data_IF_290319549886
#
_entry.id   IF_290319549886
#
_cell.length_a   1.000
_cell.length_b   1.000
_cell.length_c   1.000
_cell.angle_alpha   90.00
_cell.angle_beta   90.00
_cell.angle_gamma   90.00
#
_symmetry.space_group_name_H-M   'P 1'
#
loop_
_entity.id
_entity.type
_entity.pdbx_description
1 polymer ?
#
# COMPACT_ATOMS: atom_id res chain seq x y z
N UNK A 1 12.82 -12.88 15.80
CA UNK A 1 13.83 -12.58 14.80
C UNK A 1 12.88 -12.96 13.09
N UNK A 2 12.23 -14.13 12.56
CA UNK A 2 11.82 -14.40 11.62
C UNK A 2 10.83 -13.37 11.11
N UNK A 3 9.85 -12.98 11.47
CA UNK A 3 8.91 -11.78 11.45
C UNK A 3 9.80 -10.87 10.23
N UNK A 4 10.96 -10.49 10.84
CA UNK A 4 11.59 -9.04 10.00
C UNK A 4 11.88 -9.75 9.16
N UNK A 5 12.28 -11.30 8.62
CA UNK A 5 13.01 -11.55 7.43
C UNK A 5 12.42 -11.85 6.36
N UNK A 6 10.56 -12.31 7.09
CA UNK A 6 9.55 -12.59 6.02
C UNK A 6 9.16 -10.81 5.72
N UNK A 7 9.07 -10.29 6.22
CA UNK A 7 8.22 -8.39 5.88
C UNK A 7 9.39 -8.24 4.57
N UNK A 8 11.13 -7.97 4.69
CA UNK A 8 11.94 -7.32 3.80
C UNK A 8 11.92 -8.37 2.99
N UNK A 9 11.74 -9.98 2.91
CA UNK A 9 10.79 -10.58 1.42
C UNK A 9 9.83 -10.43 1.03
N UNK A 10 8.91 -9.88 1.47
CA UNK A 10 7.26 -9.29 0.77
C UNK A 10 7.73 -7.82 0.60
N UNK A 11 9.03 -7.53 1.04
CA UNK A 11 8.49 -5.88 0.34
C UNK A 11 9.65 -6.22 -1.08
N UNK A 12 10.78 -6.85 -0.97
CA UNK A 12 11.44 -7.45 -2.35
C UNK A 12 10.98 -8.04 -3.00
N UNK A 13 9.31 -8.62 -2.94
CA UNK A 13 8.68 -9.50 -3.77
C UNK A 13 7.27 -8.18 -3.99
N UNK A 14 6.65 -7.53 -3.73
CA UNK A 14 5.84 -5.97 -3.69
C UNK A 14 6.48 -5.49 -4.80
N UNK A 15 7.91 -4.97 -4.59
CA UNK A 15 8.68 -4.14 -5.68
C UNK A 15 8.72 -4.75 -7.02
N UNK A 16 8.72 -5.64 -7.25
CA UNK A 16 8.45 -6.56 -8.04
C UNK A 16 7.28 -7.09 -9.17
N UNK A 17 5.96 -6.98 -7.87
CA UNK A 17 4.67 -6.98 -8.74
C UNK A 17 3.86 -6.01 -8.86
N UNK A 18 5.13 -4.73 -8.31
CA UNK A 18 4.21 -2.95 -8.01
C UNK A 18 5.70 -1.88 -8.24
N UNK A 19 6.62 -2.25 -9.36
CA UNK A 19 7.53 -1.53 -9.26
C UNK A 19 7.31 -0.06 -9.19
N UNK A 20 6.52 0.40 -9.97
CA UNK A 20 5.50 2.06 -9.33
C UNK A 20 5.54 2.26 -8.24
N UNK A 21 5.64 1.48 -6.98
CA UNK A 21 5.79 2.03 -5.68
C UNK A 21 7.27 2.60 -5.61
N UNK A 22 8.34 1.46 -5.57
CA UNK A 22 9.04 2.32 -5.10
C UNK A 22 9.75 2.75 -5.92
N UNK A 23 9.45 3.20 -7.11
CA UNK A 23 9.72 4.17 -8.14
C UNK A 23 9.27 5.57 -7.65
N UNK A 24 7.62 5.56 -7.34
CA UNK A 24 7.35 6.52 -6.19
C UNK A 24 7.37 6.70 -4.67
N UNK A 25 8.08 6.10 -4.02
CA UNK A 25 8.12 6.30 -3.08
C UNK A 25 9.63 6.55 -2.69
N UNK A 26 10.64 5.92 -3.38
CA UNK A 26 12.21 5.84 -2.95
C UNK A 26 12.76 5.21 -1.96
N UNK A 27 13.94 5.56 -1.37
CA UNK A 27 14.26 5.26 -0.23
C UNK A 27 13.53 5.06 1.19
N UNK A 28 12.67 5.99 1.03
CA UNK A 28 11.27 5.35 2.00
C UNK A 28 10.17 4.26 1.90
N UNK A 29 10.15 4.09 0.36
CA UNK A 29 9.83 2.32 0.57
C UNK A 29 10.22 1.39 1.33
N UNK A 30 11.25 1.33 1.22
CA UNK A 30 11.37 -0.21 1.68
C UNK A 30 11.02 0.27 3.96
N UNK A 31 11.43 1.42 4.32
CA UNK A 31 11.04 1.34 5.97
C UNK A 31 9.43 1.56 6.37
N UNK A 32 9.11 2.21 5.09
CA UNK A 32 7.44 2.00 5.20
C UNK A 32 7.01 1.08 5.12
N UNK A 33 7.55 0.11 3.81
CA UNK A 33 6.79 -1.24 3.82
C UNK A 33 7.01 -2.29 5.56
N UNK A 34 8.07 -2.24 5.73
CA UNK A 34 8.64 -2.48 7.32
C UNK A 34 7.51 -2.30 8.23
N UNK A 35 7.25 -1.17 8.25
CA UNK A 35 6.42 -0.60 9.34
C UNK A 35 4.75 -0.98 8.99
N UNK A 36 4.33 -1.04 8.17
CA UNK A 36 3.54 -1.69 7.81
C UNK A 36 2.95 -3.23 7.84
N UNK A 37 4.34 -3.78 7.36
CA UNK A 37 4.46 -5.36 8.16
C UNK A 37 4.49 -6.07 8.67
N UNK A 38 5.04 -4.90 9.72
CA UNK A 38 4.53 -5.30 11.50
C UNK A 38 3.22 -5.64 11.79
N UNK A 39 1.92 -5.92 11.05
CA UNK A 39 0.96 -6.83 11.12
C UNK A 39 -0.46 -6.32 10.85
N UNK A 40 -1.00 -6.67 9.37
CA UNK A 40 -0.94 -6.60 8.23
C UNK A 40 0.04 -8.04 8.13
N UNK A 41 -0.14 -9.68 8.98
CA UNK A 41 -0.46 -10.53 8.28
C UNK A 41 -0.74 -10.72 6.99
N UNK A 42 -0.02 -11.38 6.06
CA UNK A 42 -0.21 -11.35 5.04
C UNK A 42 -1.32 -12.24 4.28
N UNK A 43 -2.62 -11.50 4.01
CA UNK A 43 -3.47 -12.54 3.93
C UNK A 43 -4.76 -12.77 2.33
N UNK A 44 -3.97 -11.82 1.56
CA UNK A 44 -4.47 -11.85 -0.03
C UNK A 44 -3.38 -11.46 -1.00
N UNK A 45 -2.39 -12.50 -1.02
CA UNK A 45 -1.27 -12.33 -2.09
C UNK A 45 -1.06 -10.86 -2.39
N UNK A 46 0.69 -11.19 -3.04
CA UNK A 46 1.33 -10.19 -3.18
C UNK A 46 0.61 -8.43 -3.88
N UNK A 47 -0.34 -8.52 -4.92
CA UNK A 47 -0.52 -8.01 -5.86
C UNK A 47 -2.11 -7.16 -4.67
N UNK A 48 -2.59 -7.87 -3.72
CA UNK A 48 -3.38 -7.36 -2.75
C UNK A 48 -2.53 -6.40 -1.53
N UNK A 49 -1.44 -7.26 -1.20
CA UNK A 49 -0.64 -6.93 0.13
C UNK A 49 -0.17 -4.85 -0.68
N UNK A 50 0.26 -5.22 -1.50
CA UNK A 50 0.47 -3.61 -2.43
C UNK A 50 -0.46 -3.05 -2.17
N UNK A 51 -2.01 -3.23 -2.10
CA UNK A 51 -3.37 -2.11 -2.44
C UNK A 51 -3.26 -1.72 -1.38
N UNK A 52 -2.77 -2.88 -0.18
CA UNK A 52 -3.50 -2.75 1.36
C UNK A 52 -2.34 -2.19 2.15
N UNK A 53 -0.50 -1.98 1.03
CA UNK A 53 0.19 -0.86 1.64
C UNK A 53 0.14 0.63 1.39
N UNK A 54 -0.45 0.81 0.09
CA UNK A 54 -0.31 1.71 -0.52
C UNK A 54 -2.23 2.74 0.60
N UNK A 55 -2.88 1.99 0.75
CA UNK A 55 -4.16 2.28 1.25
C UNK A 55 -3.43 2.95 3.06
N UNK A 56 -2.71 1.67 3.60
CA UNK A 56 -2.48 2.23 4.90
C UNK A 56 -1.34 3.37 4.81
N UNK A 57 -0.46 3.67 3.83
CA UNK A 57 0.06 4.87 3.48
C UNK A 57 -0.78 6.32 3.51
N UNK A 58 -2.09 5.86 2.53
CA UNK A 58 -3.02 7.29 2.32
C UNK A 58 -3.55 7.48 4.01
N UNK A 59 -3.87 6.32 4.19
CA UNK A 59 -4.74 6.80 5.29
C UNK A 59 -3.85 7.12 6.50
N UNK A 60 -2.96 6.95 6.37
CA UNK A 60 -1.25 7.65 7.56
C UNK A 60 -0.70 8.80 7.19
N UNK A 61 -1.52 9.42 5.84
CA UNK A 61 -1.32 10.79 5.17
C UNK A 61 0.36 10.69 4.93
N UNK A 62 0.65 9.86 4.65
CA UNK A 62 2.32 9.66 4.00
C UNK A 62 1.99 9.58 2.58
N UNK A 63 3.16 9.56 1.84
CA UNK A 63 4.48 10.14 1.88
C UNK A 63 4.24 11.89 2.78
N UNK A 64 4.89 12.05 3.00
CA UNK A 64 4.47 14.01 3.58
C UNK A 64 4.48 14.65 2.14
N UNK A 65 5.02 14.38 1.40
CA UNK A 65 5.17 15.29 -0.38
C UNK A 65 3.62 15.34 -0.59
N UNK A 66 3.36 16.25 -0.82
CA UNK A 66 1.63 16.19 -1.64
C UNK A 66 1.91 15.84 -2.93
N UNK A 67 2.97 15.66 -3.69
CA UNK A 67 2.79 15.48 -4.80
C UNK A 67 2.75 13.64 -4.91
N UNK A 68 3.75 13.36 -4.61
CA UNK A 68 3.86 11.69 -4.37
C UNK A 68 2.87 11.00 -3.65
N UNK A 69 1.86 11.61 -2.57
CA UNK A 69 0.57 11.47 -2.11
C UNK A 69 0.01 11.37 -2.96
N UNK A 70 -0.52 12.63 -4.02
CA UNK A 70 -1.41 12.33 -5.32
C UNK A 70 -1.39 11.03 -5.92
N UNK A 71 0.18 10.71 -6.56
CA UNK A 71 0.79 9.85 -7.64
C UNK A 71 0.03 8.52 -7.02
N UNK A 72 0.48 8.23 -5.57
CA UNK A 72 0.05 6.78 -4.58
C UNK A 72 -1.31 6.59 -4.60
N UNK A 73 -1.86 7.80 -4.17
CA UNK A 73 -3.23 7.80 -4.66
C UNK A 73 -4.71 7.35 -6.17
N UNK A 74 -4.28 8.05 -6.90
CA UNK A 74 -3.95 7.89 -8.62
C UNK A 74 -3.63 6.13 -8.56
N UNK A 75 -2.60 5.87 -8.75
CA UNK A 75 -2.39 4.11 -8.46
C UNK A 75 -2.80 3.38 -8.08
N UNK A 76 -3.65 3.65 -6.64
CA UNK A 76 -4.19 2.46 -5.76
C UNK A 76 -5.72 2.77 -6.25
N UNK A 77 -6.08 3.86 -6.50
CA UNK A 77 -7.46 3.76 -7.23
C UNK A 77 -7.59 3.14 -8.69
N UNK A 78 -6.93 3.51 -9.52
CA UNK A 78 -6.68 2.48 -10.99
C UNK A 78 -6.79 1.20 -10.51
N UNK A 79 -6.46 0.73 -9.19
CA UNK A 79 -5.57 -0.73 -9.29
C UNK A 79 -6.60 -1.50 -7.99
N UNK A 80 -7.91 -1.19 -7.59
CA UNK A 80 -8.91 -1.09 -6.72
C UNK A 80 -10.20 -1.26 -6.47
N UNK A 81 -10.36 -1.12 -7.73
CA UNK A 81 -12.19 -1.71 -8.33
C UNK A 81 -12.33 -1.37 -9.76
N UNK A 82 -12.93 -1.91 -10.17
CA UNK A 82 -13.56 -2.72 -11.56
C UNK A 82 -13.69 -1.16 -12.21
N UNK A 83 -13.65 0.25 -12.17
CA UNK A 83 -13.39 0.99 -12.85
C UNK A 83 -12.84 2.33 -12.84
N UNK A 84 -11.93 2.61 -14.21
CA UNK A 84 -10.98 3.90 -13.74
C UNK A 84 -11.74 4.90 -13.23
N UNK A 85 -10.89 5.85 -12.32
CA UNK A 85 -11.70 6.88 -12.05
C UNK A 85 -11.79 7.91 -13.06
N UNK A 86 -12.60 8.04 -13.38
CA UNK A 86 -13.00 9.77 -14.29
C UNK A 86 -12.51 10.24 -13.69
N UNK A 87 -11.39 11.71 -14.76
CA UNK A 87 -10.76 12.43 -14.29
C UNK A 87 -11.57 13.86 -13.77
N UNK A 88 -12.02 14.00 -12.65
CA UNK A 88 -13.18 14.83 -11.97
C UNK A 88 -12.85 14.73 -10.58
N UNK A 89 -13.38 16.34 -10.13
CA UNK A 89 -11.84 16.39 -8.74
C UNK A 89 -12.82 15.96 -7.53
N UNK A 90 -14.04 15.15 -7.74
CA UNK A 90 -14.87 14.63 -6.36
C UNK A 90 -15.39 13.21 -6.25
N UNK A 91 -14.17 12.55 -6.18
CA UNK A 91 -14.24 10.92 -5.57
C UNK A 91 -13.59 10.77 -4.28
N UNK A 92 -14.51 10.66 -3.32
CA UNK A 92 -14.04 10.53 -1.78
C UNK A 92 -14.55 9.52 -1.28
N UNK A 93 -13.89 8.66 -0.83
CA UNK A 93 -14.03 7.26 0.35
C UNK A 93 -14.57 6.18 -0.53
N UNK A 94 -13.99 5.32 -0.64
CA UNK A 94 -14.63 4.12 -0.04
C UNK A 94 -13.67 2.49 0.60
N UNK A 95 -13.71 2.32 2.13
CA UNK A 95 -13.26 0.72 2.18
C UNK A 95 -11.95 0.66 3.32
N UNK A 96 -12.17 1.50 4.35
CA UNK A 96 -11.58 1.69 5.16
C UNK A 96 -12.20 0.45 6.57
N UNK A 97 -12.25 -0.59 5.96
CA UNK A 97 -13.63 -1.65 6.70
C UNK A 97 -12.91 -3.19 6.35
N UNK A 98 -11.57 -3.81 6.79
CA UNK A 98 -11.17 -4.61 7.31
C UNK A 98 -9.54 -5.26 7.83
N UNK A 99 -9.85 -4.51 8.96
CA UNK A 99 -8.85 -4.78 10.59
C UNK A 99 -9.61 -5.02 11.53
N UNK A 100 -10.20 -5.81 11.61
CA UNK A 100 -10.58 -6.67 13.42
C UNK A 100 -10.79 -8.17 12.50
N UNK A 101 -9.85 -9.43 12.65
CA UNK A 101 -10.23 -10.70 12.74
C UNK A 101 -8.89 -11.13 12.39
N UNK A 102 -8.02 -11.42 13.75
CA UNK A 102 -7.08 -12.76 13.59
C UNK A 102 -6.20 -12.38 14.65
N UNK A 103 -6.54 -12.29 15.64
CA UNK A 103 -5.90 -12.42 17.28
C UNK A 103 -6.47 -13.03 18.08
N UNK A 104 -5.80 -14.62 18.07
CA UNK A 104 -5.93 -15.80 18.77
C UNK A 104 -4.68 -16.59 18.39
#
# INVERSE_FOLDING_TARGET
MQARALAAKRADVVAKVAVELPEMLGDAYRPAFLAYAQGHPMSGGYRRDALDFAEYMLLAGHPEDAETRRRLRAWWLERSGPTPPSQRPTARLARATRRVLLRR
#
